data_IF_061476327392
#
_entry.id   IF_061476327392
#
_cell.length_a   1.000
_cell.length_b   1.000
_cell.length_c   1.000
_cell.angle_alpha   90.00
_cell.angle_beta   90.00
_cell.angle_gamma   90.00
#
_symmetry.space_group_name_H-M   'P 1'
#
loop_
_entity.id
_entity.type
_entity.pdbx_description
1 polymer ?
#
# COMPACT_ATOMS: atom_id res chain seq x y z
N UNK A 1 -27.63 78.92 -22.17
CA UNK A 1 -28.52 78.45 -21.50
C UNK A 1 -27.36 77.06 -20.68
N UNK A 2 -27.43 77.24 -19.61
CA UNK A 2 -26.62 75.51 -19.69
C UNK A 2 -27.33 74.56 -18.89
N UNK A 3 -27.48 73.82 -19.10
CA UNK A 3 -28.29 72.45 -18.50
C UNK A 3 -27.53 72.09 -17.24
N UNK A 4 -28.12 72.00 -16.10
CA UNK A 4 -26.97 71.80 -15.01
C UNK A 4 -27.52 70.57 -14.58
N UNK A 5 -26.25 69.13 -14.89
CA UNK A 5 -26.27 67.93 -14.54
C UNK A 5 -25.83 67.69 -13.03
N UNK A 6 -27.47 67.50 -11.78
CA UNK A 6 -27.45 66.87 -10.73
C UNK A 6 -26.99 65.45 -10.73
N UNK A 7 -25.92 65.56 -9.70
CA UNK A 7 -24.97 64.42 -9.20
C UNK A 7 -26.21 63.50 -8.20
N UNK A 8 -26.60 62.49 -8.79
CA UNK A 8 -27.19 61.36 -7.84
C UNK A 8 -25.92 60.71 -7.12
N UNK A 9 -25.87 61.70 -5.93
CA UNK A 9 -25.01 60.53 -4.59
C UNK A 9 -25.80 59.55 -4.21
N UNK A 10 -25.41 58.22 -4.58
CA UNK A 10 -25.87 56.77 -4.19
C UNK A 10 -24.77 56.63 -2.95
N UNK A 11 -25.95 56.46 -2.28
CA UNK A 11 -25.37 56.05 -0.86
C UNK A 11 -24.87 54.45 -0.53
N UNK A 12 -23.69 54.20 -0.12
CA UNK A 12 -23.14 52.88 -0.15
C UNK A 12 -24.22 52.48 1.12
N UNK A 13 -24.69 51.93 1.09
CA UNK A 13 -25.16 50.61 2.24
C UNK A 13 -24.08 49.93 2.77
N UNK A 14 -23.64 50.21 3.53
CA UNK A 14 -22.33 48.95 4.71
C UNK A 14 -23.16 47.79 4.97
N UNK A 15 -22.93 47.05 4.51
CA UNK A 15 -23.16 45.56 4.97
C UNK A 15 -22.67 45.24 6.16
N UNK A 16 -22.87 45.41 7.22
CA UNK A 16 -22.44 44.97 8.62
C UNK A 16 -22.12 43.14 8.79
N UNK A 17 -21.01 42.95 8.61
CA UNK A 17 -20.84 41.42 8.69
C UNK A 17 -21.15 40.78 9.75
N UNK A 18 -21.91 39.97 9.14
CA UNK A 18 -23.21 38.77 10.20
C UNK A 18 -22.13 38.45 10.88
N UNK A 19 -22.04 38.40 12.30
CA UNK A 19 -21.01 37.73 12.98
C UNK A 19 -21.52 36.14 13.06
N UNK A 20 -21.42 34.93 12.21
CA UNK A 20 -21.98 33.90 12.29
C UNK A 20 -21.51 33.46 13.90
N UNK A 21 -22.36 33.34 14.48
CA UNK A 21 -22.26 32.92 16.16
C UNK A 21 -21.65 31.54 15.59
N UNK A 22 -20.75 31.08 16.42
CA UNK A 22 -20.20 29.78 15.61
C UNK A 22 -20.76 28.86 17.30
N UNK A 23 -21.56 27.86 17.13
CA UNK A 23 -22.32 27.86 17.78
C UNK A 23 -21.29 26.43 18.54
N UNK A 24 -20.34 26.58 19.80
CA UNK A 24 -20.17 25.34 19.86
C UNK A 24 -21.04 23.88 20.12
N UNK A 25 -20.93 23.58 19.15
CA UNK A 25 -21.57 22.08 19.60
C UNK A 25 -20.88 21.30 21.40
N UNK A 26 -21.67 21.48 21.82
CA UNK A 26 -21.38 20.80 23.18
C UNK A 26 -21.32 19.68 23.04
N UNK A 27 -20.23 19.00 22.63
CA UNK A 27 -20.01 17.83 22.75
C UNK A 27 -20.62 16.94 24.12
N UNK A 28 -21.94 15.96 23.92
CA UNK A 28 -22.49 15.44 25.12
C UNK A 28 -21.33 14.73 25.33
N UNK A 29 -20.64 15.03 26.61
CA UNK A 29 -19.97 13.91 27.13
C UNK A 29 -21.07 13.03 27.39
N UNK A 30 -21.01 11.63 27.06
CA UNK A 30 -21.90 10.54 27.17
C UNK A 30 -21.36 10.00 28.64
N UNK A 31 -22.63 10.22 29.64
CA UNK A 31 -22.35 9.72 30.96
C UNK A 31 -22.22 8.19 30.94
N UNK A 32 -21.90 7.54 30.18
CA UNK A 32 -21.68 6.40 29.84
C UNK A 32 -19.90 6.28 30.34
N UNK A 33 -18.72 6.24 30.83
CA UNK A 33 -17.30 5.68 31.12
C UNK A 33 -17.41 4.56 29.91
N UNK A 34 -16.66 4.65 28.83
CA UNK A 34 -16.31 4.08 28.23
C UNK A 34 -15.66 2.77 28.67
N UNK A 35 -16.50 1.71 28.83
CA UNK A 35 -15.73 0.94 28.89
C UNK A 35 -14.36 0.38 28.60
N UNK A 36 -12.55 0.70 29.05
CA UNK A 36 -12.00 0.41 28.19
C UNK A 36 -11.67 -1.08 28.20
N UNK A 37 -12.63 -1.31 27.34
CA UNK A 37 -12.34 -3.07 26.52
C UNK A 37 -10.84 -3.25 26.25
N UNK A 38 -10.34 -4.17 27.19
CA UNK A 38 -8.77 -4.24 27.31
C UNK A 38 -8.80 -5.04 25.79
N UNK A 39 -7.68 -4.23 24.62
CA UNK A 39 -7.52 -4.39 23.78
C UNK A 39 -6.56 -5.64 23.66
N UNK A 40 -7.11 -6.25 23.29
CA UNK A 40 -6.32 -7.94 23.10
C UNK A 40 -4.73 -7.96 22.38
N UNK A 41 -3.75 -8.00 23.10
CA UNK A 41 -2.79 -7.81 22.98
C UNK A 41 -2.13 -8.15 21.53
N UNK A 42 -2.96 -9.48 21.09
CA UNK A 42 -2.61 -9.82 19.87
C UNK A 42 -3.71 -9.44 19.14
N UNK A 43 -4.35 -8.91 17.72
CA UNK A 43 -5.49 -8.52 17.49
C UNK A 43 -5.90 -10.07 16.72
N UNK A 44 -7.28 -10.05 16.25
CA UNK A 44 -7.76 -11.63 15.98
C UNK A 44 -7.25 -11.49 14.58
N UNK A 45 -7.01 -10.40 13.57
CA UNK A 45 -6.28 -10.44 12.35
C UNK A 45 -5.55 -9.21 12.08
N UNK A 46 -4.59 -8.86 11.51
CA UNK A 46 -3.51 -7.76 11.04
C UNK A 46 -3.13 -8.25 9.55
N UNK A 47 -3.23 -7.46 8.82
CA UNK A 47 -2.79 -7.15 7.40
C UNK A 47 -1.41 -6.51 7.57
N UNK A 48 -0.23 -7.14 6.68
CA UNK A 48 0.83 -6.42 7.02
C UNK A 48 1.91 -7.12 5.47
N UNK A 49 3.10 -7.00 5.51
CA UNK A 49 3.50 -6.68 4.02
C UNK A 49 4.88 -7.63 4.66
N UNK A 50 5.21 -9.10 4.23
CA UNK A 50 6.11 -9.79 4.36
C UNK A 50 7.15 -9.55 2.95
N UNK A 51 8.56 -9.60 2.96
CA UNK A 51 9.30 -9.23 1.74
C UNK A 51 10.17 -10.55 2.15
N UNK A 52 9.99 -11.11 1.06
CA UNK A 52 11.25 -12.44 0.09
C UNK A 52 12.49 -12.22 -0.70
N UNK A 53 13.30 -12.56 -0.26
CA UNK A 53 14.63 -12.06 -1.18
C UNK A 53 15.41 -13.25 -1.38
N UNK A 54 15.37 -13.43 -3.02
CA UNK A 54 16.01 -14.69 -3.74
C UNK A 54 17.49 -13.82 -4.18
N UNK A 55 18.62 -14.79 -3.69
CA UNK A 55 19.62 -13.76 -4.38
C UNK A 55 20.88 -15.15 -5.27
N UNK A 56 21.54 -15.22 -6.40
CA UNK A 56 22.36 -15.72 -6.93
C UNK A 56 21.56 -16.82 -7.54
N UNK A 57 20.28 -16.94 -8.01
CA UNK A 57 19.58 -17.39 -9.02
C UNK A 57 20.43 -17.48 -10.53
N UNK A 58 21.20 -18.76 -11.08
CA UNK A 58 22.02 -18.96 -11.83
C UNK A 58 21.02 -19.86 -12.85
N UNK A 59 20.76 -19.04 -13.99
CA UNK A 59 19.86 -19.09 -15.55
C UNK A 59 20.82 -19.56 -16.51
N UNK A 60 20.79 -21.30 -17.10
CA UNK A 60 21.97 -21.09 -17.96
C UNK A 60 21.24 -21.90 -19.57
N UNK A 61 20.75 -20.84 -19.61
CA UNK A 61 20.06 -20.74 -20.88
C UNK A 61 21.15 -21.15 -22.39
N UNK A 62 21.16 -22.38 -23.12
CA UNK A 62 22.02 -22.61 -24.61
C UNK A 62 21.51 -21.56 -25.63
N UNK A 63 22.08 -21.45 -25.71
CA UNK A 63 21.60 -20.12 -27.58
C UNK A 63 20.17 -20.59 -28.45
N UNK A 64 18.94 -19.88 -28.28
CA UNK A 64 18.17 -20.35 -28.50
C UNK A 64 17.39 -20.84 -27.55
N UNK A 65 17.06 -20.86 -26.46
CA UNK A 65 16.87 -21.65 -25.69
C UNK A 65 16.24 -20.68 -24.32
N UNK A 66 14.98 -21.09 -23.96
CA UNK A 66 14.29 -20.55 -22.79
C UNK A 66 14.84 -21.46 -21.29
N UNK A 67 14.77 -20.84 -19.87
CA UNK A 67 14.72 -21.12 -19.29
C UNK A 67 14.01 -20.40 -17.97
N UNK A 68 13.09 -21.02 -16.98
CA UNK A 68 12.20 -20.47 -16.21
C UNK A 68 12.81 -20.80 -14.65
N UNK A 69 12.23 -19.70 -13.99
CA UNK A 69 12.08 -19.94 -13.18
C UNK A 69 10.76 -19.88 -11.90
N UNK A 70 10.84 -20.84 -11.70
CA UNK A 70 8.94 -21.09 -10.87
C UNK A 70 9.13 -20.57 -9.07
N UNK A 71 7.74 -19.17 -9.34
CA UNK A 71 7.61 -18.28 -7.48
C UNK A 71 6.04 -18.37 -7.77
N UNK A 72 6.05 -18.94 -6.48
CA UNK A 72 4.76 -19.04 -5.90
C UNK A 72 3.97 -17.65 -5.08
N UNK A 73 3.24 -17.14 -6.25
CA UNK A 73 2.95 -15.89 -5.66
C UNK A 73 1.64 -15.66 -4.99
N UNK A 74 1.31 -16.78 -4.10
CA UNK A 74 0.06 -16.85 -3.13
C UNK A 74 0.86 -17.61 -2.54
N UNK A 75 2.00 -18.22 -1.75
CA UNK A 75 2.85 -19.21 -1.06
C UNK A 75 3.81 -18.06 0.46
N UNK A 76 3.23 -18.06 1.34
CA UNK A 76 4.22 -17.56 1.70
C UNK A 76 4.88 -18.42 2.87
N UNK A 77 4.59 -20.04 2.76
CA UNK A 77 5.53 -21.15 3.25
C UNK A 77 6.73 -21.40 2.52
N UNK A 78 6.11 -21.53 1.26
CA UNK A 78 6.89 -21.56 -0.02
C UNK A 78 7.16 -20.80 -1.13
N UNK A 79 7.76 -19.35 -1.71
CA UNK A 79 7.92 -19.01 -2.46
C UNK A 79 8.32 -19.31 -3.68
N UNK A 80 8.99 -20.02 -3.50
CA UNK A 80 10.53 -20.47 -4.42
C UNK A 80 10.13 -21.92 -4.74
N UNK A 81 9.37 -22.23 -5.50
CA UNK A 81 8.84 -23.74 -6.06
C UNK A 81 9.98 -24.52 -6.23
N UNK A 82 11.05 -23.96 -6.34
CA UNK A 82 12.90 -25.12 -6.41
C UNK A 82 12.48 -26.14 -5.53
N UNK A 83 11.63 -26.09 -4.27
CA UNK A 83 12.06 -26.49 -3.30
C UNK A 83 13.36 -26.31 -1.68
N UNK A 84 14.03 -25.20 -2.64
CA UNK A 84 15.58 -24.79 -2.05
C UNK A 84 15.71 -23.37 -1.46
N UNK A 85 14.61 -22.58 -1.43
CA UNK A 85 14.45 -21.60 -0.99
C UNK A 85 14.21 -21.64 0.30
N UNK A 86 13.93 -20.27 0.65
CA UNK A 86 13.83 -19.90 2.16
C UNK A 86 12.37 -19.49 2.50
N UNK A 87 11.81 -19.07 3.70
CA UNK A 87 10.41 -18.60 3.91
C UNK A 87 10.65 -16.62 4.21
N UNK A 88 9.71 -15.90 3.69
CA UNK A 88 9.69 -14.19 3.77
C UNK A 88 10.11 -14.40 5.51
N UNK A 89 10.79 -13.54 5.75
CA UNK A 89 11.29 -12.93 6.96
C UNK A 89 10.29 -12.58 7.67
N UNK A 90 9.65 -12.89 8.59
CA UNK A 90 8.89 -12.97 10.13
C UNK A 90 7.63 -14.38 10.06
N UNK A 91 7.72 -14.81 8.51
CA UNK A 91 6.33 -16.05 8.43
C UNK A 91 6.75 -17.01 9.69
N UNK A 92 7.91 -17.52 10.23
CA UNK A 92 7.35 -18.31 11.09
C UNK A 92 6.95 -17.45 12.75
N UNK A 93 7.63 -16.74 13.08
CA UNK A 93 7.27 -15.67 14.45
C UNK A 93 5.73 -15.62 13.85
N UNK A 94 5.18 -15.37 13.07
CA UNK A 94 3.76 -14.59 12.91
C UNK A 94 2.67 -16.06 12.85
N UNK A 95 2.99 -16.91 12.39
CA UNK A 95 2.74 -18.38 12.58
C UNK A 95 2.38 -18.75 14.13
N UNK A 96 3.44 -18.30 15.00
CA UNK A 96 3.04 -18.49 16.43
C UNK A 96 2.05 -18.07 16.75
N UNK A 97 1.31 -16.86 16.61
CA UNK A 97 0.11 -16.08 16.75
C UNK A 97 -1.37 -16.18 15.74
N UNK A 98 -1.03 -16.51 14.65
CA UNK A 98 -1.86 -16.65 13.61
C UNK A 98 -1.95 -17.97 13.10
N UNK A 99 -2.88 -18.56 12.96
CA UNK A 99 -2.74 -19.94 12.83
C UNK A 99 -3.27 -20.13 10.83
N UNK A 100 -4.10 -19.14 10.30
CA UNK A 100 -4.36 -18.78 8.88
C UNK A 100 -3.44 -17.45 8.59
N UNK A 101 -3.81 -17.71 6.94
CA UNK A 101 -2.95 -16.29 6.26
C UNK A 101 -3.54 -16.46 4.99
N UNK A 102 -3.92 -15.73 4.56
CA UNK A 102 -4.12 -15.18 3.21
C UNK A 102 -3.47 -14.16 2.54
N UNK A 103 -2.71 -14.47 1.21
CA UNK A 103 -2.17 -13.00 0.50
C UNK A 103 -3.44 -12.76 -0.50
N UNK A 104 -3.54 -11.59 -0.19
CA UNK A 104 -4.51 -10.57 -0.49
C UNK A 104 -3.61 -10.22 -2.33
N UNK A 105 -2.58 -9.86 -1.98
CA UNK A 105 -1.66 -9.44 -3.29
C UNK A 105 0.11 -9.75 -3.18
N UNK A 106 0.05 -9.72 -4.46
CA UNK A 106 2.19 -10.26 -4.27
C UNK A 106 2.38 -9.34 -5.30
N UNK A 107 4.05 -8.86 -5.45
CA UNK A 107 4.64 -8.10 -6.15
C UNK A 107 6.24 -8.93 -6.06
N UNK A 108 5.97 -9.17 -7.46
CA UNK A 108 7.38 -9.79 -7.81
C UNK A 108 8.50 -8.60 -8.73
N UNK A 109 9.57 -8.40 -8.26
CA UNK A 109 10.48 -7.68 -9.01
C UNK A 109 12.14 -8.42 -9.07
N UNK A 110 12.36 -8.46 -10.30
CA UNK A 110 13.25 -9.06 -11.20
C UNK A 110 14.41 -8.47 -11.57
N UNK A 111 15.74 -8.50 -11.10
CA UNK A 111 17.18 -7.60 -11.74
C UNK A 111 18.13 -9.02 -12.03
N UNK A 112 18.15 -8.53 -13.18
CA UNK A 112 19.21 -9.68 -14.01
C UNK A 112 20.27 -8.86 -14.71
N UNK A 113 20.80 -9.71 -14.28
CA UNK A 113 22.51 -9.26 -15.02
C UNK A 113 23.00 -10.58 -15.75
N UNK A 114 23.94 -10.06 -16.86
CA UNK A 114 24.60 -10.82 -17.63
C UNK A 114 26.04 -11.15 -17.09
N UNK A 115 26.75 -12.21 -17.37
CA UNK A 115 28.10 -12.20 -17.18
C UNK A 115 29.23 -12.21 -18.30
N UNK A 116 28.41 -12.24 -19.61
CA UNK A 116 28.89 -12.41 -20.79
C UNK A 116 28.57 -10.81 -21.83
N UNK A 117 29.20 -9.41 -21.66
CA UNK A 117 28.32 -8.44 -22.21
C UNK A 117 28.02 -8.73 -23.69
N UNK A 118 28.86 -9.93 -24.31
CA UNK A 118 28.76 -10.27 -25.88
C UNK A 118 27.20 -10.60 -26.07
N UNK A 119 26.76 -10.88 -25.41
CA UNK A 119 25.24 -12.08 -25.24
C UNK A 119 23.97 -10.88 -24.80
N UNK A 120 23.30 -10.87 -25.80
CA UNK A 120 21.90 -10.10 -25.59
C UNK A 120 20.75 -11.15 -24.84
N UNK A 121 20.02 -10.63 -23.60
CA UNK A 121 19.19 -11.43 -23.14
C UNK A 121 18.00 -11.03 -22.75
N UNK A 122 16.80 -11.58 -22.63
CA UNK A 122 15.53 -11.40 -22.58
C UNK A 122 14.73 -11.78 -21.16
N UNK A 123 14.38 -10.87 -20.34
CA UNK A 123 14.13 -11.42 -19.48
C UNK A 123 12.56 -11.05 -19.39
N UNK A 124 11.36 -11.71 -18.85
CA UNK A 124 10.16 -12.17 -18.86
C UNK A 124 9.44 -12.78 -17.84
N UNK A 125 8.70 -11.69 -17.02
CA UNK A 125 7.26 -12.24 -15.98
C UNK A 125 6.50 -12.37 -16.59
N UNK A 126 5.92 -13.74 -16.42
CA UNK A 126 4.59 -14.50 -17.07
C UNK A 126 4.06 -14.62 -15.92
N UNK A 127 3.12 -14.34 -15.41
CA UNK A 127 2.01 -14.43 -14.45
C UNK A 127 1.13 -16.20 -14.82
N UNK A 128 0.96 -16.99 -14.12
CA UNK A 128 -0.22 -18.14 -15.00
C UNK A 128 -1.07 -18.40 -13.57
N UNK A 129 -1.65 -18.43 -14.06
CA UNK A 129 -2.74 -18.80 -13.82
C UNK A 129 -3.25 -20.24 -13.27
#
# INVERSE_FOLDING_TARGET
>A
MAYGKKRIRRRSVSRRPIKRRRTMRRRSRSKYSAVSVARPLVPPSRTMKLRYVESGIKLNASTGQSQFYLMSGNSLYDPNQSGSGHQPYYFDQLTTFYEKYCVLWSKISVKATTTDASRLFKVSIIPSL
#
